data_IF_946695563898
#
_entry.id   IF_946695563898
#
_cell.length_a   1.000
_cell.length_b   1.000
_cell.length_c   1.000
_cell.angle_alpha   90.00
_cell.angle_beta   90.00
_cell.angle_gamma   90.00
#
_symmetry.space_group_name_H-M   'P 1'
#
loop_
_entity.id
_entity.type
_entity.pdbx_description
1 polymer ?
#
# COMPACT_ATOMS: atom_id res chain seq x y z
N UNK A 1 9.73 13.28 -19.03
CA UNK A 1 10.66 12.16 -19.46
C UNK A 1 12.08 11.90 -19.66
N UNK A 2 12.97 12.08 -18.57
CA UNK A 2 14.48 12.48 -18.82
C UNK A 2 15.44 10.84 -19.03
N UNK A 3 14.79 9.85 -18.74
CA UNK A 3 15.18 8.79 -18.85
C UNK A 3 14.34 7.37 -19.37
N UNK A 4 14.61 6.42 -19.74
CA UNK A 4 14.26 5.04 -20.72
C UNK A 4 13.21 4.72 -19.36
N UNK A 5 12.08 3.79 -19.85
CA UNK A 5 11.63 2.91 -18.72
C UNK A 5 11.43 1.44 -18.40
N UNK A 6 12.39 1.06 -19.89
CA UNK A 6 12.70 -0.28 -20.19
C UNK A 6 13.60 -0.45 -20.83
N UNK A 7 14.52 -1.64 -20.21
CA UNK A 7 15.70 -2.33 -21.44
C UNK A 7 15.51 -3.70 -21.39
N UNK A 8 16.07 -3.95 -22.64
CA UNK A 8 15.83 -6.17 -22.38
C UNK A 8 17.18 -6.06 -23.53
N UNK A 9 17.05 -7.46 -23.32
CA UNK A 9 18.32 -7.68 -24.58
C UNK A 9 18.05 -9.40 -24.49
N UNK A 10 18.65 -10.02 -25.57
CA UNK A 10 19.21 -11.57 -25.63
C UNK A 10 20.73 -11.68 -25.12
N UNK A 11 21.37 -12.17 -24.74
CA UNK A 11 22.69 -12.63 -23.82
C UNK A 11 22.79 -14.33 -23.81
N UNK A 12 23.11 -14.65 -25.13
CA UNK A 12 23.40 -16.06 -24.67
C UNK A 12 24.53 -17.13 -24.12
N UNK A 13 25.44 -15.75 -24.40
CA UNK A 13 26.74 -16.34 -23.68
C UNK A 13 27.22 -16.05 -22.51
N UNK A 14 26.60 -15.22 -22.11
CA UNK A 14 26.72 -14.23 -20.35
C UNK A 14 26.97 -15.38 -19.62
N UNK A 15 26.06 -16.24 -19.68
CA UNK A 15 25.92 -17.21 -18.34
C UNK A 15 26.94 -18.51 -18.54
N UNK A 16 27.34 -18.82 -20.08
CA UNK A 16 28.64 -19.21 -20.12
C UNK A 16 30.07 -18.48 -20.22
N UNK A 17 30.07 -17.39 -20.13
CA UNK A 17 31.44 -16.35 -19.64
C UNK A 17 31.64 -16.40 -18.37
N UNK A 18 30.05 -16.37 -17.51
CA UNK A 18 30.65 -16.52 -16.17
C UNK A 18 30.90 -17.92 -15.26
N UNK A 19 30.34 -18.91 -16.01
CA UNK A 19 30.75 -20.11 -15.80
C UNK A 19 32.00 -20.47 -15.71
N UNK A 20 32.82 -20.17 -16.64
CA UNK A 20 34.00 -20.15 -17.48
C UNK A 20 33.74 -21.65 -18.33
N UNK A 21 32.58 -21.96 -18.95
CA UNK A 21 32.22 -22.67 -19.70
C UNK A 21 32.00 -23.02 -21.39
N UNK A 22 32.12 -24.03 -21.97
CA UNK A 22 31.65 -23.60 -23.44
C UNK A 22 30.11 -24.08 -23.78
N UNK A 23 29.49 -24.95 -22.55
CA UNK A 23 27.98 -25.18 -22.47
C UNK A 23 27.51 -23.74 -23.03
N UNK A 24 26.47 -24.23 -24.23
CA UNK A 24 25.64 -22.62 -24.19
C UNK A 24 24.12 -22.61 -23.35
N UNK A 25 24.47 -21.12 -23.11
CA UNK A 25 22.92 -20.90 -22.18
C UNK A 25 22.18 -19.56 -22.68
N UNK A 26 21.09 -19.72 -23.51
CA UNK A 26 20.71 -18.62 -24.42
C UNK A 26 19.85 -18.15 -23.18
N UNK A 27 19.59 -16.89 -23.56
CA UNK A 27 18.83 -15.85 -22.54
C UNK A 27 18.36 -14.77 -22.77
N UNK A 28 17.14 -14.79 -22.93
CA UNK A 28 16.71 -13.13 -23.13
C UNK A 28 15.65 -12.88 -21.71
N UNK A 29 15.87 -11.06 -21.80
CA UNK A 29 14.93 -10.74 -20.72
C UNK A 29 14.87 -9.28 -20.88
N UNK A 30 13.96 -8.84 -19.76
CA UNK A 30 13.95 -7.43 -19.98
C UNK A 30 13.80 -6.78 -18.65
N UNK A 31 14.16 -5.56 -17.91
CA UNK A 31 14.18 -5.19 -16.57
C UNK A 31 13.32 -3.64 -16.84
N UNK A 32 12.79 -3.16 -15.93
CA UNK A 32 11.97 -2.22 -15.87
C UNK A 32 12.76 -1.58 -14.72
N UNK A 33 12.86 0.40 -15.26
CA UNK A 33 13.21 1.68 -14.49
C UNK A 33 11.85 1.77 -13.42
N UNK A 34 11.94 1.36 -12.19
CA UNK A 34 10.76 1.73 -11.11
C UNK A 34 11.20 3.00 -10.94
N UNK A 35 12.00 3.88 -10.76
CA UNK A 35 12.06 5.23 -10.76
C UNK A 35 11.18 6.01 -11.68
N UNK A 36 11.57 6.27 -13.46
CA UNK A 36 11.15 6.44 -14.48
C UNK A 36 9.52 5.88 -14.57
N UNK A 37 9.21 4.83 -13.94
CA UNK A 37 7.89 4.43 -14.12
C UNK A 37 7.38 5.14 -13.28
N UNK A 38 7.67 5.08 -11.57
CA UNK A 38 7.21 5.68 -10.55
C UNK A 38 6.93 7.69 -10.76
N UNK A 39 8.03 8.15 -10.92
CA UNK A 39 7.74 9.72 -11.57
C UNK A 39 6.85 9.70 -12.72
N UNK A 40 6.56 8.82 -13.56
CA UNK A 40 5.29 8.68 -14.71
C UNK A 40 4.13 9.07 -14.07
N UNK A 41 3.81 8.07 -12.90
CA UNK A 41 2.59 7.52 -12.94
C UNK A 41 1.81 8.76 -11.75
N UNK A 42 2.89 9.59 -11.33
CA UNK A 42 2.23 10.85 -10.66
C UNK A 42 1.25 10.79 -9.62
N UNK A 43 1.27 9.82 -9.08
CA UNK A 43 -0.08 9.33 -8.16
C UNK A 43 0.49 9.33 -6.32
N UNK A 44 -0.63 10.07 -6.34
CA UNK A 44 -0.62 10.54 -4.62
C UNK A 44 -1.06 8.89 -4.09
N UNK A 45 -0.08 8.22 -3.08
CA UNK A 45 -0.33 7.05 -3.06
C UNK A 45 -1.35 7.12 -1.66
N UNK A 46 -3.12 7.19 -2.07
CA UNK A 46 -3.82 7.00 -1.05
C UNK A 46 -3.83 5.94 -0.29
N UNK A 47 -4.36 6.32 1.22
CA UNK A 47 -4.98 4.63 2.02
C UNK A 47 -6.04 4.12 1.18
N UNK A 48 -5.71 2.47 1.22
CA UNK A 48 -7.14 1.75 0.61
C UNK A 48 -8.09 1.37 1.72
N UNK A 49 -7.94 2.44 2.98
CA UNK A 49 -8.44 2.16 3.90
C UNK A 49 -9.84 3.31 3.41
N UNK A 50 -11.23 2.75 3.56
CA UNK A 50 -12.22 3.08 3.16
C UNK A 50 -13.18 3.51 4.64
N UNK A 51 -12.64 2.92 5.81
CA UNK A 51 -13.45 3.77 7.01
C UNK A 51 -12.22 3.23 7.88
N UNK A 52 -12.21 4.69 8.81
CA UNK A 52 -11.24 4.58 9.75
C UNK A 52 -12.52 5.02 11.24
N UNK A 53 -12.36 4.10 11.81
CA UNK A 53 -13.02 4.23 13.20
C UNK A 53 -12.03 4.97 14.11
N UNK A 54 -12.82 5.72 15.21
CA UNK A 54 -12.42 6.76 16.47
C UNK A 54 -13.18 5.81 17.37
N UNK A 55 -12.46 5.55 18.54
CA UNK A 55 -12.92 4.60 19.46
C UNK A 55 -13.30 6.16 20.73
N UNK A 56 -14.56 6.22 21.28
CA UNK A 56 -14.07 7.76 22.41
C UNK A 56 -14.53 6.45 23.27
N UNK A 57 -13.41 6.26 24.22
CA UNK A 57 -13.36 5.10 25.70
C UNK A 57 -14.25 3.78 25.26
N UNK A 58 -14.30 3.46 24.14
CA UNK A 58 -15.10 2.39 23.30
C UNK A 58 -14.18 1.04 22.81
N UNK A 59 -12.97 1.05 23.31
CA UNK A 59 -11.86 0.42 22.35
C UNK A 59 -12.01 -1.12 22.48
N UNK A 60 -13.04 -1.56 23.29
CA UNK A 60 -13.21 -2.68 22.99
C UNK A 60 -14.54 -3.33 22.17
N UNK A 61 -15.63 -2.18 22.09
CA UNK A 61 -16.53 -2.63 21.10
C UNK A 61 -15.98 -1.83 19.68
N UNK A 62 -15.18 -1.13 19.29
CA UNK A 62 -14.88 -0.37 18.38
C UNK A 62 -14.03 -1.70 17.75
N UNK A 63 -13.92 -2.44 18.28
CA UNK A 63 -12.43 -3.99 17.51
C UNK A 63 -13.83 -4.21 16.97
N UNK A 64 -15.14 -4.85 17.39
CA UNK A 64 -15.60 -5.52 17.00
C UNK A 64 -16.33 -5.59 15.51
N UNK A 65 -17.02 -3.83 15.58
CA UNK A 65 -17.16 -3.15 14.60
C UNK A 65 -16.21 -2.73 13.58
N UNK A 66 -15.22 -2.85 13.66
CA UNK A 66 -14.11 -3.17 12.55
C UNK A 66 -14.11 -3.98 12.35
N UNK A 67 -14.26 -5.48 12.95
CA UNK A 67 -14.02 -7.08 12.62
C UNK A 67 -15.11 -6.95 11.73
N UNK A 68 -16.28 -6.58 12.05
CA UNK A 68 -17.81 -6.47 10.61
C UNK A 68 -17.81 -5.92 9.59
N UNK A 69 -16.99 -4.43 9.83
CA UNK A 69 -16.62 -3.80 8.61
C UNK A 69 -15.53 -4.96 7.44
N UNK A 70 -14.65 -5.53 8.17
CA UNK A 70 -13.87 -5.88 7.55
C UNK A 70 -14.65 -7.57 7.04
N UNK A 71 -15.47 -8.18 7.44
CA UNK A 71 -16.37 -9.17 7.26
C UNK A 71 -16.75 -9.21 6.28
N UNK A 72 -17.88 -8.10 6.35
CA UNK A 72 -18.36 -7.04 4.69
C UNK A 72 -17.40 -6.59 3.66
N UNK A 73 -16.49 -6.91 3.76
CA UNK A 73 -15.53 -6.79 2.43
C UNK A 73 -15.43 -5.01 2.34
N UNK A 74 -15.28 -4.16 3.35
CA UNK A 74 -14.66 -3.08 4.00
C UNK A 74 -13.13 -2.72 4.09
N UNK A 75 -12.71 -2.46 3.78
CA UNK A 75 -11.15 -2.01 4.05
C UNK A 75 -11.08 -1.25 5.25
N UNK A 76 -11.44 -1.39 6.33
CA UNK A 76 -11.38 -0.58 8.08
C UNK A 76 -10.24 -0.74 8.77
N UNK A 77 -10.07 0.85 9.27
CA UNK A 77 -8.47 0.38 10.14
C UNK A 77 -9.50 1.59 11.51
N UNK A 78 -8.76 1.40 12.28
CA UNK A 78 -9.38 1.87 14.04
C UNK A 78 -7.97 2.56 14.73
N UNK A 79 -8.32 3.62 15.75
CA UNK A 79 -7.03 4.36 16.30
C UNK A 79 -6.81 3.32 17.44
N UNK A 80 -5.64 3.34 16.87
CA UNK A 80 -5.49 1.85 17.75
C UNK A 80 -4.32 2.82 18.94
N UNK A 81 -3.68 3.84 19.00
CA UNK A 81 -3.15 4.76 19.29
C UNK A 81 -4.04 5.61 20.38
N UNK A 82 -5.10 5.69 20.68
CA UNK A 82 -6.05 6.27 21.58
C UNK A 82 -5.42 8.01 21.51
N UNK A 83 -5.40 8.37 20.45
CA UNK A 83 -5.22 9.84 19.88
C UNK A 83 -6.48 10.43 20.60
N UNK A 84 -5.71 11.87 20.47
CA UNK A 84 -7.21 12.69 21.07
C UNK A 84 -8.88 12.35 19.42
N UNK A 85 -9.85 13.01 19.37
CA UNK A 85 -10.70 13.03 18.07
C UNK A 85 -9.84 13.76 16.71
N UNK A 86 -9.45 14.49 17.61
CA UNK A 86 -8.87 15.43 16.03
C UNK A 86 -7.34 15.40 15.59
N UNK A 87 -6.96 14.44 16.31
CA UNK A 87 -5.28 13.84 15.90
C UNK A 87 -5.57 12.93 14.94
N UNK A 88 -6.50 11.85 15.21
CA UNK A 88 -7.20 10.64 14.66
C UNK A 88 -8.10 11.36 13.17
N UNK A 89 -8.96 12.50 13.24
CA UNK A 89 -9.40 12.84 11.78
C UNK A 89 -8.10 13.42 11.14
N UNK A 90 -7.17 14.42 11.45
CA UNK A 90 -5.84 14.63 11.18
C UNK A 90 -5.26 13.79 10.24
N UNK A 91 -5.25 12.09 11.03
CA UNK A 91 -4.59 10.87 10.07
C UNK A 91 -5.62 10.92 9.21
N UNK A 92 -7.14 10.85 9.37
CA UNK A 92 -7.78 10.16 8.40
C UNK A 92 -7.78 10.98 6.80
N UNK A 93 -7.65 12.36 7.53
CA UNK A 93 -7.48 13.76 5.88
C UNK A 93 -5.85 13.14 5.66
N UNK A 94 -4.91 13.53 5.89
CA UNK A 94 -3.60 13.12 5.23
C UNK A 94 -3.17 11.83 4.71
N UNK A 95 -4.17 10.81 5.14
CA UNK A 95 -4.06 9.60 3.97
C UNK A 95 -5.04 9.48 3.14
N UNK A 96 -6.30 10.59 3.45
CA UNK A 96 -7.13 10.68 2.19
C UNK A 96 -8.33 10.02 2.50
N UNK A 97 -8.80 9.10 3.97
CA UNK A 97 -9.72 7.93 3.99
C UNK A 97 -11.25 8.73 3.83
N UNK A 98 -12.14 8.38 2.80
CA UNK A 98 -13.20 8.81 2.57
C UNK A 98 -13.96 9.10 4.09
N UNK A 99 -14.34 7.65 4.68
CA UNK A 99 -14.90 8.23 5.92
C UNK A 99 -14.33 7.84 7.07
N UNK A 100 -14.75 8.46 8.26
CA UNK A 100 -14.81 8.32 9.90
C UNK A 100 -15.82 7.94 10.29
N UNK A 101 -15.31 6.97 10.98
CA UNK A 101 -16.86 6.29 12.04
C UNK A 101 -16.57 7.04 13.52
N UNK A 102 -17.25 7.52 14.23
CA UNK A 102 -16.79 7.98 15.46
C UNK A 102 -17.84 6.60 16.40
N UNK A 103 -17.44 6.20 17.55
CA UNK A 103 -17.72 4.96 18.59
C UNK A 103 -17.59 6.08 19.57
N UNK A 104 -19.19 5.79 20.77
CA UNK A 104 -19.08 6.62 21.42
C UNK A 104 -19.99 5.85 22.49
N UNK A 105 -19.90 5.44 23.72
CA UNK A 105 -20.81 4.85 24.91
C UNK A 105 -22.50 5.23 24.27
N UNK A 106 -22.51 6.58 24.00
CA UNK A 106 -24.07 7.16 23.71
C UNK A 106 -24.82 6.01 22.40
N UNK A 107 -23.75 6.21 21.64
CA UNK A 107 -24.04 5.63 20.08
C UNK A 107 -24.08 3.95 19.95
N UNK A 108 -23.51 3.55 21.43
CA UNK A 108 -23.45 1.75 20.84
C UNK A 108 -25.02 1.69 21.79
#
# INVERSE_FOLDING_TARGET
>A
MTSSIAAGGRWDTMISKCLDTTRPFPAVGISFGLEPITAALKSDIKSVTQAYIIPINTVEESIAIVQKFRDEGINAEMDLLGRSPSKSLNHADVYGIPFVVFVGEQEL
#
